data_IF_722028596027
#
_entry.id   IF_722028596027
#
_cell.length_a   1.000
_cell.length_b   1.000
_cell.length_c   1.000
_cell.angle_alpha   90.00
_cell.angle_beta   90.00
_cell.angle_gamma   90.00
#
_symmetry.space_group_name_H-M   'P 1'
#
loop_
_entity.id
_entity.type
_entity.pdbx_description
1 polymer ?
#
# COMPACT_ATOMS: atom_id res chain seq x y z
N UNK A 1 12.83 12.83 -27.41
CA UNK A 1 13.13 11.57 -26.65
C UNK A 1 13.41 12.04 -25.42
N UNK A 2 13.30 12.77 -24.65
CA UNK A 2 13.60 12.67 -22.81
C UNK A 2 13.57 11.74 -21.93
N UNK A 3 14.76 11.02 -21.66
CA UNK A 3 14.89 10.26 -20.99
C UNK A 3 14.63 10.80 -19.11
N UNK A 4 13.57 10.57 -19.28
CA UNK A 4 14.07 11.14 -17.80
C UNK A 4 14.44 10.12 -16.55
N UNK A 5 16.11 10.14 -16.17
CA UNK A 5 17.14 9.51 -15.09
C UNK A 5 16.57 10.02 -13.76
N UNK A 6 15.24 9.11 -13.30
CA UNK A 6 15.47 8.92 -11.68
C UNK A 6 16.60 9.36 -11.20
N UNK A 7 16.92 10.08 -10.77
CA UNK A 7 17.93 10.69 -9.60
C UNK A 7 18.26 9.27 -8.28
N UNK A 8 19.05 8.71 -8.43
CA UNK A 8 19.09 7.50 -7.22
C UNK A 8 19.15 8.47 -5.98
N UNK A 9 17.91 8.79 -5.30
CA UNK A 9 18.27 9.63 -4.20
C UNK A 9 18.65 8.87 -3.08
N UNK A 10 19.77 8.84 -2.51
CA UNK A 10 20.40 8.15 -1.65
C UNK A 10 19.61 7.85 -0.05
N UNK A 11 20.08 7.60 0.30
CA UNK A 11 19.48 6.92 2.49
C UNK A 11 19.10 8.09 3.10
N UNK A 12 19.76 9.51 2.65
CA UNK A 12 19.41 10.80 3.43
C UNK A 12 18.09 11.39 3.22
N UNK A 13 17.46 11.41 1.83
CA UNK A 13 16.80 12.06 1.09
C UNK A 13 15.31 12.18 1.41
N UNK A 14 14.95 11.28 2.32
CA UNK A 14 13.25 11.36 2.94
C UNK A 14 13.11 11.55 3.98
N UNK A 15 13.38 12.75 4.61
CA UNK A 15 12.92 12.80 6.41
C UNK A 15 11.18 12.53 6.69
N UNK A 16 10.52 12.55 5.61
CA UNK A 16 9.36 12.03 5.69
C UNK A 16 9.00 10.76 5.87
N UNK A 17 9.72 9.48 5.39
CA UNK A 17 9.68 8.50 5.21
C UNK A 17 9.69 7.47 6.61
N UNK A 18 9.13 7.33 7.57
CA UNK A 18 9.18 6.82 8.86
C UNK A 18 8.91 5.50 8.56
N UNK A 19 10.05 4.26 9.01
CA UNK A 19 10.29 2.84 9.17
C UNK A 19 9.33 2.60 9.78
N UNK A 20 8.47 1.44 9.48
CA UNK A 20 7.34 0.62 10.17
C UNK A 20 8.59 -0.97 10.23
N UNK A 21 8.48 -1.43 8.96
CA UNK A 21 9.18 -2.77 8.68
C UNK A 21 10.04 -3.08 7.39
N UNK A 22 11.06 -3.97 7.64
CA UNK A 22 11.16 -4.77 6.53
C UNK A 22 11.37 -6.24 6.54
N UNK A 23 11.13 -6.64 5.66
CA UNK A 23 11.42 -8.16 5.40
C UNK A 23 11.32 -8.62 4.10
N UNK A 24 12.27 -10.32 4.04
CA UNK A 24 12.46 -10.53 2.77
C UNK A 24 11.41 -11.37 2.63
N UNK A 25 11.42 -12.91 3.50
CA UNK A 25 10.23 -13.73 3.50
C UNK A 25 8.97 -13.15 4.57
N UNK A 26 8.08 -13.71 4.59
CA UNK A 26 7.08 -12.86 5.36
C UNK A 26 6.26 -14.39 6.21
N UNK A 27 6.01 -15.86 5.33
CA UNK A 27 5.80 -17.23 5.56
C UNK A 27 6.07 -18.00 6.71
N UNK A 28 7.41 -17.17 7.61
CA UNK A 28 7.36 -17.75 8.85
C UNK A 28 7.31 -16.01 10.02
N UNK A 29 6.79 -15.26 9.58
CA UNK A 29 6.94 -14.04 10.49
C UNK A 29 5.95 -14.01 10.89
N UNK A 30 5.77 -13.82 12.69
CA UNK A 30 4.49 -13.58 13.65
C UNK A 30 4.20 -11.83 13.19
N UNK A 31 3.54 -11.86 11.86
CA UNK A 31 2.94 -10.69 11.64
C UNK A 31 2.54 -9.58 12.21
N UNK A 32 1.45 -9.57 13.41
CA UNK A 32 1.42 -8.70 14.94
C UNK A 32 2.78 -8.36 15.03
N UNK A 33 3.64 -8.98 15.25
CA UNK A 33 5.01 -8.52 15.73
C UNK A 33 6.28 -7.67 14.81
N UNK A 34 5.64 -7.58 13.49
CA UNK A 34 6.39 -7.28 12.45
C UNK A 34 5.31 -5.62 12.74
N UNK A 35 4.35 -5.43 12.65
CA UNK A 35 3.25 -4.41 12.45
C UNK A 35 2.73 -3.82 13.44
N UNK A 36 3.74 -3.57 14.96
CA UNK A 36 3.35 -2.76 16.14
C UNK A 36 1.89 -1.54 16.14
N UNK A 37 1.24 -1.56 17.21
CA UNK A 37 0.75 -0.36 17.16
C UNK A 37 1.31 1.24 17.50
N UNK A 38 2.68 0.52 18.11
CA UNK A 38 3.51 1.42 18.51
C UNK A 38 3.97 2.87 16.92
N UNK A 39 4.09 1.29 15.98
CA UNK A 39 4.92 1.66 14.61
C UNK A 39 4.11 2.51 13.92
N UNK A 40 2.60 2.24 14.24
CA UNK A 40 1.80 2.72 13.25
C UNK A 40 0.87 4.28 13.94
N UNK A 41 0.84 3.95 15.26
CA UNK A 41 0.55 5.38 16.17
C UNK A 41 0.51 7.12 15.21
N UNK A 42 -0.49 7.83 15.22
CA UNK A 42 -0.71 9.01 14.92
C UNK A 42 -0.05 9.55 13.42
N UNK A 43 -0.46 8.46 12.45
CA UNK A 43 -0.35 8.43 10.83
C UNK A 43 -1.49 8.11 10.15
N UNK A 44 -1.65 8.73 9.23
CA UNK A 44 -2.77 8.45 8.50
C UNK A 44 -2.44 7.64 7.05
N UNK A 45 -1.07 7.88 6.41
CA UNK A 45 -0.99 7.44 5.18
C UNK A 45 0.72 6.77 5.70
N UNK A 46 0.42 5.88 4.42
CA UNK A 46 2.06 4.52 4.45
C UNK A 46 1.76 4.67 3.08
N UNK A 47 2.83 3.48 2.76
CA UNK A 47 3.91 3.42 1.61
C UNK A 47 4.24 1.91 1.96
N UNK A 48 3.91 0.77 1.00
CA UNK A 48 5.11 -0.13 0.46
C UNK A 48 6.01 0.02 -0.41
N UNK A 49 7.35 -0.42 -0.43
CA UNK A 49 8.04 -0.22 -1.67
C UNK A 49 8.99 -1.88 -1.41
N UNK A 50 9.15 -2.02 -2.61
CA UNK A 50 9.73 -3.60 -2.67
C UNK A 50 10.51 -4.04 -3.89
N UNK A 51 11.53 -4.92 -4.10
CA UNK A 51 12.39 -4.99 -5.17
C UNK A 51 11.82 -6.07 -6.40
N UNK A 52 11.82 -5.19 -7.33
CA UNK A 52 10.91 -6.83 -8.62
C UNK A 52 12.47 -7.29 -8.71
N UNK A 53 12.03 -9.04 -8.73
CA UNK A 53 12.68 -10.03 -8.79
C UNK A 53 13.52 -10.15 -10.16
N UNK A 54 12.90 -9.69 -10.84
CA UNK A 54 12.51 -9.66 -12.57
C UNK A 54 14.15 -8.64 -13.06
N UNK A 55 13.99 -7.19 -12.74
CA UNK A 55 14.63 -6.65 -13.49
C UNK A 55 15.57 -5.52 -12.07
N UNK A 56 15.18 -5.96 -10.83
CA UNK A 56 16.04 -5.68 -9.62
C UNK A 56 16.16 -4.51 -9.11
N UNK A 57 14.69 -3.51 -9.84
CA UNK A 57 14.77 -2.33 -9.27
C UNK A 57 13.30 -1.94 -7.98
N UNK A 58 13.83 -1.13 -7.02
CA UNK A 58 13.20 -0.82 -5.82
C UNK A 58 11.62 -0.15 -6.26
N UNK A 59 10.53 -0.39 -6.22
CA UNK A 59 9.17 0.17 -7.17
C UNK A 59 8.60 0.51 -5.47
N UNK A 60 7.84 1.57 -5.77
CA UNK A 60 6.31 1.92 -5.64
C UNK A 60 5.19 0.68 -5.33
N UNK A 61 5.08 -0.42 -4.53
CA UNK A 61 4.32 -1.16 -4.78
C UNK A 61 2.29 -0.61 -4.23
N UNK A 62 2.57 0.35 -3.23
CA UNK A 62 1.09 0.50 -2.62
C UNK A 62 1.20 1.95 -1.98
N UNK A 63 0.00 2.87 -2.11
CA UNK A 63 0.48 3.93 -1.56
C UNK A 63 -1.49 3.82 -0.62
N UNK A 64 -1.20 4.19 0.71
CA UNK A 64 -2.88 4.21 1.25
C UNK A 64 -3.61 4.89 2.10
N UNK A 65 -4.27 5.80 2.30
CA UNK A 65 -4.46 6.05 3.67
C UNK A 65 -5.70 5.81 4.44
N UNK A 66 -5.71 5.11 5.88
CA UNK A 66 -6.23 4.68 6.48
C UNK A 66 -6.40 4.69 8.30
N UNK A 67 -7.28 5.42 9.01
CA UNK A 67 -7.28 5.18 10.28
C UNK A 67 -7.09 4.50 11.14
N UNK A 68 -6.92 2.79 10.80
CA UNK A 68 -6.49 2.32 11.21
C UNK A 68 -4.89 1.42 10.09
N UNK A 69 -4.20 1.99 9.94
CA UNK A 69 -3.07 1.56 9.25
C UNK A 69 -2.46 0.48 9.61
N UNK A 70 -2.21 -0.18 11.15
CA UNK A 70 -1.78 -0.98 11.87
C UNK A 70 -3.15 -2.31 10.90
N UNK A 71 -4.28 -2.13 11.57
CA UNK A 71 -4.72 -2.97 11.00
C UNK A 71 -5.07 -3.70 9.84
N UNK A 72 -4.74 -2.57 8.92
CA UNK A 72 -4.91 -2.74 7.07
C UNK A 72 -3.85 -3.43 7.17
N UNK A 73 -2.26 -2.57 6.87
CA UNK A 73 -1.01 -3.41 6.32
C UNK A 73 -1.05 -4.78 7.59
N UNK A 74 -1.55 -5.58 8.47
CA UNK A 74 -1.39 -6.49 8.93
C UNK A 74 -2.33 -7.51 8.27
N UNK A 75 -3.87 -6.91 7.60
CA UNK A 75 -4.59 -7.68 6.70
C UNK A 75 -3.80 -8.07 5.07
N UNK A 76 -3.48 -6.79 4.71
CA UNK A 76 -2.39 -6.55 3.01
C UNK A 76 -1.39 -7.78 3.40
N UNK A 77 -0.36 -7.76 4.57
CA UNK A 77 0.54 -8.96 4.88
C UNK A 77 0.09 -10.37 4.66
N UNK A 78 -0.84 -10.42 5.27
CA UNK A 78 -2.21 -12.04 5.21
C UNK A 78 -2.17 -12.21 4.08
N UNK A 79 -2.94 -11.23 3.46
CA UNK A 79 -3.04 -11.82 1.77
C UNK A 79 -2.25 -12.21 1.06
N UNK A 80 -0.89 -11.36 1.70
CA UNK A 80 0.74 -11.94 0.22
C UNK A 80 0.83 -13.32 0.94
N UNK A 81 0.74 -13.52 1.73
CA UNK A 81 0.92 -15.38 2.24
C UNK A 81 -0.32 -16.03 2.09
N UNK A 82 -1.43 -15.87 1.75
CA UNK A 82 -2.91 -15.96 1.40
C UNK A 82 -2.72 -17.58 0.90
N UNK A 83 -2.93 -18.49 0.91
CA UNK A 83 -3.08 -19.84 -0.42
C UNK A 83 -4.78 -20.36 0.04
N UNK A 84 -4.78 -20.14 -1.40
CA UNK A 84 -6.37 -20.70 -2.18
C UNK A 84 -6.65 -21.74 -1.52
N UNK A 85 -7.84 -22.17 -1.06
CA UNK A 85 -8.10 -23.55 -0.50
C UNK A 85 -9.78 -23.75 -0.64
N UNK A 86 -10.03 -24.96 -1.11
CA UNK A 86 -10.96 -25.35 -1.42
C UNK A 86 -11.46 -25.66 -0.36
N UNK A 87 -13.31 -24.77 0.43
CA UNK A 87 -13.98 -25.22 1.70
C UNK A 87 -15.39 -25.41 1.43
N UNK A 88 -15.88 -26.42 2.12
CA UNK A 88 -17.01 -26.92 2.04
C UNK A 88 -17.99 -25.92 3.09
N UNK A 89 -18.83 -25.87 2.87
CA UNK A 89 -19.61 -24.80 3.91
C UNK A 89 -21.20 -25.02 3.94
N UNK A 90 -21.07 -25.42 5.30
CA UNK A 90 -22.51 -25.79 5.49
C UNK A 90 -23.73 -25.00 6.07
N UNK A 91 -25.25 -24.66 5.86
CA UNK A 91 -25.91 -24.03 6.51
C UNK A 91 -26.53 -24.58 7.36
N UNK A 92 -27.20 -23.77 8.15
CA UNK A 92 -27.67 -23.50 10.15
C UNK A 92 -28.20 -25.07 10.11
N UNK A 93 -28.94 -25.64 8.86
CA UNK A 93 -29.43 -27.19 8.71
C UNK A 93 -28.81 -28.45 8.15
N UNK A 94 -27.88 -27.74 7.33
CA UNK A 94 -27.18 -29.02 6.40
C UNK A 94 -25.66 -28.88 6.45
N UNK A 95 -25.25 -29.93 6.25
CA UNK A 95 -23.45 -29.51 6.39
C UNK A 95 -23.28 -30.07 4.74
N UNK A 96 -22.17 -29.24 4.58
CA UNK A 96 -21.64 -29.26 2.97
C UNK A 96 -22.37 -29.04 1.34
N UNK A 97 -23.51 -27.59 1.85
CA UNK A 97 -23.94 -27.59 0.78
C UNK A 97 -23.25 -27.00 -0.18
N UNK A 98 -22.48 -26.55 0.13
CA UNK A 98 -21.34 -25.60 -1.44
C UNK A 98 -20.25 -25.33 -1.11
N UNK A 99 -19.67 -25.46 -2.05
CA UNK A 99 -18.12 -25.10 -1.87
C UNK A 99 -17.43 -24.20 -2.30
N UNK A 100 -16.53 -23.41 -1.60
CA UNK A 100 -15.88 -21.89 -2.03
C UNK A 100 -14.57 -22.43 -2.27
N UNK A 101 -13.46 -21.56 -2.74
CA UNK A 101 -12.53 -21.22 -2.81
C UNK A 101 -12.02 -20.27 -2.09
N UNK A 102 -11.45 -20.26 -0.52
CA UNK A 102 -11.11 -19.17 -0.17
C UNK A 102 -9.61 -18.21 -0.96
N UNK A 103 -9.75 -17.22 -0.14
CA UNK A 103 -8.48 -15.97 -0.98
C UNK A 103 -8.68 -15.99 -2.41
N UNK A 104 -9.68 -16.21 -3.34
CA UNK A 104 -9.76 -15.83 -4.68
C UNK A 104 -10.63 -14.70 -4.77
N UNK A 105 -10.56 -14.13 -4.25
CA UNK A 105 -10.92 -12.64 -4.04
C UNK A 105 -10.02 -11.80 -4.80
N UNK A 106 -10.32 -10.63 -5.31
CA UNK A 106 -9.44 -9.20 -6.12
C UNK A 106 -8.27 -9.24 -5.39
N UNK A 107 -8.43 -8.33 -3.72
CA UNK A 107 -7.32 -8.25 -2.83
C UNK A 107 -6.47 -9.20 -2.86
N UNK A 108 -7.37 -10.22 -2.41
CA UNK A 108 -6.17 -11.84 -2.21
C UNK A 108 -5.25 -12.22 -3.45
N UNK A 109 -5.71 -11.97 -4.60
CA UNK A 109 -4.80 -12.29 -5.51
C UNK A 109 -3.79 -10.93 -5.97
N UNK A 110 -4.47 -9.33 -5.68
CA UNK A 110 -3.35 -8.58 -5.71
C UNK A 110 -2.39 -8.82 -4.91
N UNK A 111 -2.53 -9.17 -3.73
CA UNK A 111 -1.50 -8.91 -3.13
C UNK A 111 -0.78 -10.39 -3.10
N UNK A 112 -0.96 -11.30 -3.28
CA UNK A 112 -0.26 -12.46 -3.68
C UNK A 112 0.39 -12.38 -4.70
N UNK A 113 0.09 -11.73 -5.57
CA UNK A 113 1.16 -11.64 -6.92
C UNK A 113 2.35 -10.71 -6.45
N UNK A 114 1.92 -9.34 -5.94
CA UNK A 114 3.02 -9.05 -5.35
C UNK A 114 4.07 -9.71 -4.51
N UNK A 115 3.72 -10.38 -3.57
CA UNK A 115 4.55 -11.40 -2.96
C UNK A 115 5.38 -12.56 -3.73
N UNK A 116 4.69 -12.88 -5.01
CA UNK A 116 5.42 -13.84 -6.43
C UNK A 116 6.76 -12.99 -6.84
N UNK A 117 5.96 -11.81 -7.24
CA UNK A 117 7.55 -10.96 -8.12
C UNK A 117 8.33 -10.32 -7.58
N UNK A 118 7.97 -9.82 -5.82
CA UNK A 118 8.74 -9.09 -5.35
C UNK A 118 9.33 -9.42 -4.17
N UNK A 119 10.57 -9.32 -4.09
CA UNK A 119 11.37 -9.27 -2.56
C UNK A 119 11.59 -8.08 -1.48
N UNK A 120 12.45 -8.14 -0.52
CA UNK A 120 12.86 -6.90 0.04
C UNK A 120 12.13 -5.62 0.29
N UNK A 121 10.54 -6.18 1.22
CA UNK A 121 9.76 -5.55 1.19
C UNK A 121 10.18 -4.35 2.04
N UNK A 122 9.90 -2.77 2.15
CA UNK A 122 10.02 -2.09 3.40
C UNK A 122 8.70 -1.40 3.03
N UNK A 123 7.98 -0.62 4.68
CA UNK A 123 6.80 -0.39 4.97
C UNK A 123 7.45 0.98 5.12
N UNK A 124 6.43 2.27 5.30
CA UNK A 124 6.90 3.34 5.71
C UNK A 124 5.55 4.07 6.33
N UNK A 125 5.34 4.44 7.04
CA UNK A 125 4.79 6.08 7.48
C UNK A 125 5.07 6.81 6.61
N UNK A 126 4.27 8.25 5.83
CA UNK A 126 4.80 9.16 5.17
C UNK A 126 4.32 10.46 6.56
N UNK A 127 4.63 11.09 6.82
CA UNK A 127 4.75 12.73 7.87
C UNK A 127 4.39 13.51 6.51
N UNK A 128 3.02 13.54 6.69
CA UNK A 128 2.61 14.73 5.23
C UNK A 128 2.81 16.00 6.11
N UNK A 129 2.85 16.62 6.82
CA UNK A 129 3.54 17.84 7.12
C UNK A 129 5.04 18.14 6.50
N UNK A 130 5.88 17.26 6.84
CA UNK A 130 7.22 16.98 5.68
C UNK A 130 6.86 16.94 4.67
N UNK A 131 6.15 16.14 4.12
CA UNK A 131 6.07 15.92 2.54
C UNK A 131 5.37 16.72 2.03
N UNK A 132 4.46 17.55 2.57
CA UNK A 132 3.78 18.80 1.90
C UNK A 132 4.36 20.04 2.48
N UNK A 133 5.76 20.49 3.03
CA UNK A 133 6.32 21.45 3.34
C UNK A 133 6.21 22.59 2.11
N UNK A 134 5.99 23.42 2.28
CA UNK A 134 6.12 24.77 1.20
C UNK A 134 5.42 24.40 -0.39
N UNK A 135 4.52 23.41 -0.23
CA UNK A 135 3.42 22.85 -1.16
C UNK A 135 2.42 23.61 -0.93
N UNK A 136 1.62 24.01 -2.13
CA UNK A 136 0.26 24.95 -2.16
C UNK A 136 -0.91 23.81 -2.22
N UNK A 137 -1.57 23.40 -1.36
CA UNK A 137 -2.33 22.64 -1.48
C UNK A 137 -4.08 22.78 -1.89
N UNK A 138 -4.23 24.20 -2.18
CA UNK A 138 -5.32 24.87 -2.09
C UNK A 138 -6.53 24.20 -0.75
N UNK A 139 -7.72 24.24 -0.85
CA UNK A 139 -8.62 23.83 0.13
C UNK A 139 -9.05 22.48 -0.01
N UNK A 140 -8.47 21.53 -0.23
CA UNK A 140 -8.07 19.90 -0.84
C UNK A 140 -7.55 19.49 0.75
N UNK A 141 -7.98 18.59 1.06
CA UNK A 141 -7.52 17.76 2.13
C UNK A 141 -6.85 17.30 2.28
N UNK A 142 -5.28 17.76 3.09
CA UNK A 142 -3.70 17.26 3.20
C UNK A 142 -3.70 15.76 3.02
N UNK A 143 -4.30 15.02 3.49
CA UNK A 143 -4.14 13.79 3.72
C UNK A 143 -4.62 12.96 2.01
N UNK A 144 -5.52 13.09 1.30
CA UNK A 144 -5.83 13.59 0.32
C UNK A 144 -4.79 13.97 -0.59
N UNK A 145 -4.69 14.94 -1.03
CA UNK A 145 -3.59 15.46 -1.25
C UNK A 145 -2.05 14.73 -1.33
N UNK A 146 -1.87 15.00 0.34
CA UNK A 146 -0.97 13.96 0.03
C UNK A 146 -0.09 12.39 -0.52
N UNK A 147 -1.61 11.74 -0.71
CA UNK A 147 -1.43 10.36 -0.86
C UNK A 147 -1.65 10.43 -2.74
N UNK A 148 -2.50 10.87 -3.47
CA UNK A 148 -2.40 11.20 -4.68
C UNK A 148 -1.42 12.06 -4.99
N UNK A 149 -0.31 13.01 -4.76
CA UNK A 149 1.13 13.63 -5.01
C UNK A 149 1.78 12.26 -4.83
N UNK A 150 2.30 11.44 -3.40
CA UNK A 150 3.11 10.64 -3.47
C UNK A 150 2.69 9.19 -4.05
N UNK A 151 1.22 9.13 -4.62
CA UNK A 151 0.82 7.86 -5.40
C UNK A 151 1.70 8.25 -6.94
N UNK A 152 1.52 9.34 -7.49
CA UNK A 152 1.71 10.37 -8.60
C UNK A 152 3.12 10.18 -8.61
N UNK A 153 4.30 10.96 -7.74
CA UNK A 153 5.83 11.00 -7.67
C UNK A 153 6.56 9.64 -8.31
N UNK A 154 6.04 8.80 -7.08
CA UNK A 154 6.70 7.37 -6.93
C UNK A 154 5.69 6.66 -7.75
N UNK A 155 5.10 7.12 -9.10
CA UNK A 155 4.56 5.44 -9.91
C UNK A 155 3.60 4.61 -9.01
N UNK A 156 3.20 4.36 -7.81
CA UNK A 156 2.49 3.82 -7.18
C UNK A 156 1.87 2.54 -7.99
N UNK A 157 2.24 1.17 -8.03
CA UNK A 157 1.93 0.26 -9.06
C UNK A 157 0.64 0.06 -8.98
N UNK A 158 -0.03 -0.05 -7.70
CA UNK A 158 -1.77 -0.46 -6.76
C UNK A 158 -2.46 0.51 -6.37
N UNK A 159 -1.96 1.94 -6.47
CA UNK A 159 -2.96 2.82 -6.31
C UNK A 159 -3.91 3.54 -7.26
N UNK A 160 -5.11 3.42 -6.98
CA UNK A 160 -6.41 4.20 -7.59
C UNK A 160 -7.07 5.35 -6.80
N UNK A 161 -7.27 6.19 -7.56
CA UNK A 161 -8.47 7.04 -7.03
C UNK A 161 -9.41 6.42 -6.64
N UNK A 162 -9.57 6.67 -4.75
CA UNK A 162 -10.80 5.93 -4.27
C UNK A 162 -12.32 6.38 -5.12
N UNK A 163 -13.48 5.98 -5.72
CA UNK A 163 -14.92 6.63 -6.31
C UNK A 163 -15.02 7.63 -5.48
N UNK A 164 -15.67 8.58 -6.15
CA UNK A 164 -16.62 9.92 -5.62
C UNK A 164 -17.60 9.46 -4.38
N UNK A 165 -17.52 8.83 -3.57
CA UNK A 165 -18.13 8.61 -2.46
C UNK A 165 -18.02 9.80 -1.42
N UNK A 166 -18.36 10.00 -0.53
CA UNK A 166 -18.42 10.56 0.90
C UNK A 166 -17.07 12.02 1.37
N UNK A 167 -17.11 12.66 -0.08
CA UNK A 167 -16.18 13.84 -0.30
C UNK A 167 -15.04 13.67 -0.45
N UNK A 168 -14.52 12.06 -1.21
CA UNK A 168 -13.54 12.14 -1.59
C UNK A 168 -13.00 12.60 -2.82
N UNK A 169 -11.79 13.19 -2.46
CA UNK A 169 -11.32 14.71 -4.04
C UNK A 169 -10.06 13.98 -4.76
N UNK A 170 -9.74 12.59 -4.44
CA UNK A 170 -8.25 11.72 -4.90
C UNK A 170 -8.22 11.97 -6.31
N UNK A 171 -9.71 11.59 -7.29
CA UNK A 171 -10.11 12.10 -8.68
C UNK A 171 -9.27 13.19 -9.42
N UNK A 172 -9.89 14.13 -8.37
CA UNK A 172 -10.05 15.91 -8.90
C UNK A 172 -8.28 16.51 -8.43
N UNK A 173 -7.84 15.84 -7.76
CA UNK A 173 -6.42 15.94 -7.58
C UNK A 173 -5.48 15.24 -8.06
N UNK A 174 -5.27 14.51 -8.74
CA UNK A 174 -4.96 13.45 -9.87
C UNK A 174 -4.87 14.16 -11.49
N UNK A 175 -6.16 14.77 -11.79
CA UNK A 175 -6.35 15.44 -12.95
C UNK A 175 -5.74 16.55 -12.98
N UNK A 176 -5.39 16.98 -11.43
CA UNK A 176 -4.51 18.34 -11.61
C UNK A 176 -3.11 18.38 -11.67
N UNK A 177 -2.01 17.07 -11.79
CA UNK A 177 -0.69 16.24 -11.77
C UNK A 177 -0.97 15.80 -13.41
N UNK A 178 -1.79 15.40 -13.84
CA UNK A 178 -1.84 14.70 -15.20
C UNK A 178 -1.94 15.75 -15.98
N UNK A 179 -2.72 16.75 -15.94
CA UNK A 179 -3.02 17.69 -17.24
C UNK A 179 -1.88 19.00 -16.67
N UNK A 180 -0.57 18.84 -15.96
CA UNK A 180 0.80 19.84 -15.99
C UNK A 180 1.54 19.25 -16.79
#
# INVERSE_FOLDING_TARGET
MEIYIMKDSTKEDKDYLIKICKFVKLEYKNIPNLITSKKCKNYNLWTIFAKNKENNKTECLHVGSSKDICSELRKILKLMISKPEKVSISTTFHKNVYEITTYNDKNSIKYRMLYQNYDNFEIYKINVEKYLLGENIGDYNKINYAEVKFAYDNKALLWNPAPACNGNQEKEILNKFLNR
#
